data_IF_405852106528
#
_entry.id   IF_405852106528
#
_cell.length_a   1.000
_cell.length_b   1.000
_cell.length_c   1.000
_cell.angle_alpha   90.00
_cell.angle_beta   90.00
_cell.angle_gamma   90.00
#
_symmetry.space_group_name_H-M   'P 1'
#
loop_
_entity.id
_entity.type
_entity.pdbx_description
1 polymer ?
#
# COMPACT_ATOMS: atom_id res chain seq x y z
N UNK A 1 0.11 -4.52 7.81
CA UNK A 1 1.63 -4.77 7.74
C UNK A 1 1.39 -3.06 7.07
N UNK A 2 2.81 -2.82 6.65
CA UNK A 2 3.45 -1.91 6.42
C UNK A 2 5.00 -2.29 5.24
N UNK A 3 5.13 -1.50 4.21
CA UNK A 3 5.94 -1.93 3.24
C UNK A 3 6.17 -0.62 2.87
N UNK A 4 7.59 -0.42 2.29
CA UNK A 4 8.18 0.98 1.83
C UNK A 4 8.17 0.38 0.18
N UNK A 5 8.32 2.12 -0.29
CA UNK A 5 8.13 1.43 -1.74
C UNK A 5 9.01 1.01 -2.88
N UNK A 6 10.34 1.31 -1.62
CA UNK A 6 11.83 0.30 -2.48
C UNK A 6 11.41 -1.02 -1.77
N UNK A 7 10.93 -1.54 -1.16
CA UNK A 7 10.82 -2.99 -1.28
C UNK A 7 9.62 -3.60 -1.93
N UNK A 8 8.49 -2.51 -2.57
CA UNK A 8 7.36 -3.32 -3.77
C UNK A 8 8.20 -2.97 -5.06
N UNK A 9 9.42 -2.65 -5.33
CA UNK A 9 9.93 -2.41 -6.49
C UNK A 9 10.59 -3.40 -5.98
N UNK A 10 11.77 -3.57 -5.15
CA UNK A 10 12.73 -4.42 -4.76
C UNK A 10 11.99 -6.03 -5.53
N UNK A 11 11.00 -6.22 -4.84
CA UNK A 11 10.91 -7.41 -4.78
C UNK A 11 9.40 -7.80 -5.91
N UNK A 12 9.32 -6.97 -6.43
CA UNK A 12 8.77 -6.67 -7.84
C UNK A 12 7.30 -7.33 -7.78
N UNK A 13 6.66 -7.07 -6.47
CA UNK A 13 5.31 -7.12 -6.18
C UNK A 13 3.98 -6.76 -7.27
N UNK A 14 4.47 -6.23 -8.17
CA UNK A 14 3.36 -6.13 -8.99
C UNK A 14 1.86 -5.40 -8.65
N UNK A 15 1.99 -4.97 -7.66
CA UNK A 15 1.05 -4.56 -6.78
C UNK A 15 0.37 -3.10 -7.94
N UNK A 16 0.89 -2.41 -8.47
CA UNK A 16 0.56 -0.99 -9.05
C UNK A 16 1.76 -1.03 -10.40
N UNK A 17 1.80 -0.24 -11.25
CA UNK A 17 2.79 -0.08 -12.41
C UNK A 17 3.66 0.49 -12.29
N UNK A 18 5.27 0.33 -12.71
CA UNK A 18 6.37 1.19 -11.97
C UNK A 18 6.29 2.84 -12.34
N UNK A 19 5.68 3.44 -13.08
CA UNK A 19 5.41 4.87 -13.47
C UNK A 19 4.20 5.61 -11.95
N UNK A 20 3.28 4.58 -11.76
CA UNK A 20 2.33 5.35 -10.58
C UNK A 20 3.21 5.10 -9.14
N UNK A 21 4.37 3.94 -9.34
CA UNK A 21 4.32 4.07 -7.95
C UNK A 21 6.04 4.84 -7.40
N UNK A 22 6.33 5.58 -9.07
CA UNK A 22 7.26 6.78 -9.07
C UNK A 22 6.59 7.64 -8.91
N UNK A 23 5.35 7.92 -8.90
CA UNK A 23 4.56 8.94 -8.61
C UNK A 23 4.27 9.15 -7.83
N UNK A 24 3.94 8.25 -6.77
CA UNK A 24 3.34 8.20 -5.19
C UNK A 24 4.29 8.17 -4.41
N UNK A 25 5.84 7.60 -4.92
CA UNK A 25 7.07 8.12 -3.76
C UNK A 25 7.68 9.64 -3.67
N UNK A 26 7.64 10.07 -5.19
CA UNK A 26 7.78 10.95 -5.28
C UNK A 26 7.18 12.17 -4.55
N UNK A 27 5.76 12.01 -4.69
CA UNK A 27 4.77 13.08 -3.75
C UNK A 27 4.42 12.39 -2.73
N UNK A 28 5.21 11.47 -2.06
CA UNK A 28 4.90 11.25 -0.54
C UNK A 28 3.38 10.33 -0.26
N UNK A 29 2.81 10.27 -1.07
CA UNK A 29 1.15 9.27 -1.01
C UNK A 29 1.29 8.28 -0.59
N UNK A 30 1.20 7.63 0.41
CA UNK A 30 0.75 6.43 0.32
C UNK A 30 -0.05 5.45 0.04
N UNK A 31 -0.16 4.51 -0.34
CA UNK A 31 -0.83 3.62 -0.95
C UNK A 31 -1.45 2.33 -0.17
N UNK A 32 -2.75 2.18 0.10
CA UNK A 32 -3.66 1.03 0.66
C UNK A 32 -4.39 -0.02 0.12
N UNK A 33 -3.14 -0.84 0.21
CA UNK A 33 -4.05 -2.02 -0.79
C UNK A 33 -4.48 -2.95 0.13
N UNK A 34 -5.82 -3.54 -0.20
CA UNK A 34 -6.85 -3.67 0.16
C UNK A 34 -7.10 -5.43 -0.43
N UNK A 35 -8.19 -6.37 0.14
CA UNK A 35 -9.14 -7.23 -0.77
C UNK A 35 -10.68 -6.91 -0.92
N UNK A 36 -10.98 -6.54 -2.06
CA UNK A 36 -12.24 -5.86 -2.55
C UNK A 36 -13.13 -7.01 -2.16
N UNK A 37 -13.03 -8.38 -2.31
CA UNK A 37 -13.65 -8.95 -3.07
C UNK A 37 -13.97 -9.63 -1.43
N UNK A 38 -13.51 -9.44 -0.03
CA UNK A 38 -13.98 -9.69 1.12
C UNK A 38 -15.13 -8.69 1.47
N UNK A 39 -16.47 -8.72 1.44
CA UNK A 39 -17.74 -8.07 2.29
C UNK A 39 -17.56 -7.53 3.36
N UNK A 40 -17.12 -5.74 3.20
CA UNK A 40 -17.37 -5.00 4.50
C UNK A 40 -15.53 -4.92 4.52
N UNK A 41 -14.82 -5.35 4.17
CA UNK A 41 -13.55 -5.06 4.18
C UNK A 41 -13.22 -3.72 4.27
N UNK A 42 -13.80 -3.11 3.34
CA UNK A 42 -13.52 -1.65 2.91
C UNK A 42 -13.86 -0.99 4.00
N UNK A 43 -14.44 -0.41 4.89
CA UNK A 43 -15.30 -0.37 5.94
C UNK A 43 -14.42 -0.43 6.87
N UNK A 44 -14.33 -1.88 7.38
CA UNK A 44 -12.73 -2.37 7.91
C UNK A 44 -11.59 -1.91 7.82
N UNK A 45 -11.05 -1.34 7.28
CA UNK A 45 -9.33 -1.01 6.24
C UNK A 45 -9.93 0.35 6.62
N UNK A 46 -11.04 1.11 6.50
CA UNK A 46 -10.89 2.70 6.71
C UNK A 46 -10.82 2.97 8.59
N UNK A 47 -11.45 1.70 9.06
CA UNK A 47 -11.54 1.25 10.22
C UNK A 47 -9.67 1.06 11.25
N UNK A 48 -9.32 1.19 9.95
CA UNK A 48 -7.84 0.07 10.91
C UNK A 48 -7.74 -1.23 11.24
N UNK A 49 -8.82 -2.05 11.27
CA UNK A 49 -9.03 -3.05 11.19
C UNK A 49 -9.34 -4.43 10.72
N UNK A 50 -8.94 -3.80 9.12
CA UNK A 50 -9.82 -5.06 8.29
C UNK A 50 -8.04 -5.18 7.60
N UNK A 51 -7.54 -5.87 6.54
CA UNK A 51 -6.81 -6.58 6.44
C UNK A 51 -6.37 -5.53 5.07
N UNK A 52 -5.25 -4.99 5.70
CA UNK A 52 -4.68 -3.88 4.79
C UNK A 52 -3.10 -4.16 4.78
N UNK A 53 -2.16 -3.71 3.67
CA UNK A 53 -0.80 -3.50 3.70
C UNK A 53 -1.09 -2.26 2.96
N UNK A 54 -0.30 -0.94 4.07
CA UNK A 54 0.18 0.16 3.66
C UNK A 54 1.64 0.51 2.72
N UNK A 55 1.47 1.00 1.95
CA UNK A 55 3.04 1.22 1.19
C UNK A 55 3.25 2.58 1.27
N UNK A 56 4.65 2.96 1.76
CA UNK A 56 4.84 4.77 2.27
C UNK A 56 6.39 5.00 2.11
N UNK A 57 6.74 6.06 2.10
CA UNK A 57 8.14 6.44 1.81
C UNK A 57 9.10 6.17 3.52
N UNK A 58 8.11 6.12 4.44
CA UNK A 58 8.57 5.98 6.19
C UNK A 58 8.22 4.75 6.75
N UNK A 59 9.32 4.04 7.16
CA UNK A 59 8.83 2.58 8.15
C UNK A 59 8.68 3.64 9.71
N UNK A 60 7.83 3.99 9.49
CA UNK A 60 7.43 4.75 11.27
C UNK A 60 7.89 3.25 11.96
N UNK A 61 8.93 3.93 13.08
CA UNK A 61 9.84 3.08 14.06
C UNK A 61 8.62 2.46 14.68
#
# INVERSE_FOLDING_TARGET
DALSFDRVLADNLKVMDAAAVALCRENNIPIVVFNIREEGNLASVLRGEGSSTIVHNQMEK
#
